data_IF_457636828339
#
_entry.id   IF_457636828339
#
_cell.length_a   1.000
_cell.length_b   1.000
_cell.length_c   1.000
_cell.angle_alpha   90.00
_cell.angle_beta   90.00
_cell.angle_gamma   90.00
#
_symmetry.space_group_name_H-M   'P 1'
#
loop_
_entity.id
_entity.type
_entity.pdbx_description
1 polymer ?
#
# COMPACT_ATOMS: atom_id res chain seq x y z
N UNK A 1 -15.78 12.99 19.69
CA UNK A 1 -14.68 12.50 18.93
C UNK A 1 -13.78 13.17 18.25
N UNK A 2 -12.53 13.09 18.04
CA UNK A 2 -11.65 13.29 17.16
C UNK A 2 -11.32 12.74 15.92
N UNK A 3 -12.06 13.11 15.07
CA UNK A 3 -11.68 12.29 13.69
C UNK A 3 -10.44 11.74 13.09
N UNK A 4 -9.81 11.00 13.42
CA UNK A 4 -8.07 11.00 12.38
C UNK A 4 -7.99 10.41 11.14
N UNK A 5 -9.28 9.81 10.64
CA UNK A 5 -9.40 9.19 9.33
C UNK A 5 -10.57 9.96 8.60
N UNK A 6 -10.40 9.88 7.52
CA UNK A 6 -11.29 10.19 5.77
C UNK A 6 -11.43 9.28 4.78
N UNK A 7 -12.26 8.54 4.71
CA UNK A 7 -11.50 7.72 3.26
C UNK A 7 -12.76 8.41 2.39
N UNK A 8 -11.79 8.25 1.04
CA UNK A 8 -12.87 8.96 -0.11
C UNK A 8 -12.74 7.04 -0.84
N UNK A 9 -13.92 6.52 -1.41
CA UNK A 9 -14.44 5.43 -1.91
C UNK A 9 -15.28 5.28 -3.28
N UNK A 10 -14.65 4.79 -4.29
CA UNK A 10 -15.29 4.49 -5.90
C UNK A 10 -15.14 3.88 -6.60
N UNK A 11 -15.35 3.49 -8.02
CA UNK A 11 -14.83 3.45 -8.91
C UNK A 11 -14.08 4.26 -9.69
N UNK A 12 -12.66 3.77 -10.32
CA UNK A 12 -11.99 4.37 -11.45
C UNK A 12 -13.28 5.95 -12.38
N UNK A 13 -13.02 7.03 -12.71
CA UNK A 13 -14.10 8.23 -13.00
C UNK A 13 -15.09 8.47 -12.07
N UNK A 14 -15.10 8.32 -11.07
CA UNK A 14 -16.21 8.61 -10.13
C UNK A 14 -15.96 9.65 -9.32
N UNK A 15 -14.79 10.78 -9.70
CA UNK A 15 -14.97 11.57 -9.00
C UNK A 15 -13.96 11.88 -7.63
N UNK A 16 -13.62 10.47 -7.31
CA UNK A 16 -12.74 10.25 -5.94
C UNK A 16 -12.16 11.09 -5.56
N UNK A 17 -11.15 11.58 -6.12
CA UNK A 17 -9.54 12.30 -6.24
C UNK A 17 -10.29 14.21 -5.84
N UNK A 18 -10.88 14.28 -6.74
CA UNK A 18 -11.99 15.71 -6.98
C UNK A 18 -12.33 16.06 -5.45
N UNK A 19 -13.01 14.97 -4.98
CA UNK A 19 -13.60 15.22 -3.65
C UNK A 19 -12.95 15.19 -2.27
N UNK A 20 -11.53 13.95 -2.73
CA UNK A 20 -10.12 13.68 -1.69
C UNK A 20 -9.95 15.22 -1.86
N UNK A 21 -9.61 15.86 -2.78
CA UNK A 21 -8.99 17.54 -2.68
C UNK A 21 -9.79 18.56 -2.11
N UNK A 22 -10.96 18.78 -2.54
CA UNK A 22 -11.79 19.37 -1.77
C UNK A 22 -11.74 18.99 -0.40
N UNK A 23 -12.61 17.89 -0.15
CA UNK A 23 -12.22 17.94 1.98
C UNK A 23 -10.68 17.99 2.32
N UNK A 24 -9.86 18.28 1.39
CA UNK A 24 -8.59 18.70 1.80
C UNK A 24 -8.53 20.11 1.97
N UNK A 25 -8.81 20.51 0.62
CA UNK A 25 -8.90 22.07 0.58
C UNK A 25 -9.84 22.99 2.21
N UNK A 26 -11.11 22.52 2.18
CA UNK A 26 -12.23 22.63 3.26
C UNK A 26 -11.34 22.71 4.80
N UNK A 27 -10.36 21.18 5.22
CA UNK A 27 -10.17 21.43 6.37
C UNK A 27 -8.74 22.49 6.47
N UNK A 28 -8.09 22.42 5.60
CA UNK A 28 -6.79 23.43 5.59
C UNK A 28 -7.25 24.87 5.27
N UNK A 29 -8.15 25.29 5.18
CA UNK A 29 -8.25 26.65 5.02
C UNK A 29 -9.30 26.77 6.59
N UNK A 30 -9.95 26.09 6.95
CA UNK A 30 -10.37 25.43 8.95
C UNK A 30 -8.85 25.60 9.63
N UNK A 31 -7.88 25.71 9.13
CA UNK A 31 -6.34 25.64 9.86
C UNK A 31 -6.63 24.23 10.38
N UNK A 32 -7.07 22.98 9.99
CA UNK A 32 -6.93 21.57 10.79
C UNK A 32 -5.38 21.30 9.98
N UNK A 33 -4.82 20.53 10.78
CA UNK A 33 -3.58 19.91 9.93
C UNK A 33 -3.81 18.48 9.49
N UNK A 34 -4.24 18.43 7.85
CA UNK A 34 -4.29 16.70 7.01
C UNK A 34 -2.95 16.73 6.10
N UNK A 35 -3.57 15.58 6.18
CA UNK A 35 -2.18 15.13 4.90
C UNK A 35 -3.37 13.69 4.27
N UNK A 36 -3.38 14.14 2.59
CA UNK A 36 -3.95 13.76 1.63
C UNK A 36 -3.12 12.84 0.87
N UNK A 37 -3.63 11.28 1.13
CA UNK A 37 -2.79 10.32 -0.01
C UNK A 37 -3.89 9.71 -0.54
N UNK A 38 -3.55 9.99 -2.33
CA UNK A 38 -4.29 9.81 -3.64
C UNK A 38 -4.04 8.58 -3.76
N UNK A 39 -4.40 7.68 -4.73
CA UNK A 39 -4.82 6.45 -5.09
C UNK A 39 -3.31 6.54 -6.12
N UNK A 40 -2.58 5.34 -6.03
CA UNK A 40 -1.11 5.36 -6.90
C UNK A 40 -0.04 5.99 -6.02
N UNK A 41 -0.60 6.66 -4.91
CA UNK A 41 0.64 7.41 -3.88
C UNK A 41 1.93 6.13 -2.99
N UNK A 42 2.91 5.94 -4.27
CA UNK A 42 4.08 4.85 -3.55
C UNK A 42 4.21 5.31 -1.91
N UNK A 43 3.96 6.67 -0.88
CA UNK A 43 4.31 6.54 0.21
C UNK A 43 3.41 6.67 0.80
N UNK A 44 2.04 6.02 0.19
CA UNK A 44 0.51 6.04 1.07
C UNK A 44 0.83 4.80 2.47
N UNK A 45 -0.04 5.14 4.25
CA UNK A 45 0.99 4.65 5.16
C UNK A 45 -0.01 3.58 5.15
N UNK A 46 -1.08 3.34 4.51
CA UNK A 46 -1.90 2.37 4.53
C UNK A 46 -2.18 1.20 3.13
N UNK A 47 -0.98 1.20 2.35
CA UNK A 47 -1.24 0.51 1.26
C UNK A 47 0.18 0.21 0.71
N UNK A 48 -0.14 -0.89 -0.48
CA UNK A 48 1.72 -1.25 -0.99
C UNK A 48 1.76 -0.90 -2.40
N UNK A 49 1.32 0.16 -2.82
CA UNK A 49 1.70 0.81 -4.68
C UNK A 49 2.81 0.39 -4.71
N UNK A 50 3.48 -0.39 -5.40
CA UNK A 50 4.59 -0.75 -6.00
C UNK A 50 5.65 -1.20 -5.13
N UNK A 51 5.24 -2.02 -4.15
CA UNK A 51 5.99 -2.68 -3.13
C UNK A 51 5.84 -4.72 -3.35
N UNK A 52 7.16 -5.11 -3.29
CA UNK A 52 7.71 -6.53 -3.63
C UNK A 52 7.44 -7.20 -2.26
N UNK A 53 7.14 -8.42 -1.92
CA UNK A 53 7.41 -9.16 -0.62
C UNK A 53 7.96 -10.81 -1.18
N UNK A 54 9.27 -10.36 -0.32
CA UNK A 54 9.80 -11.83 -0.30
C UNK A 54 10.01 -12.72 0.80
N UNK A 55 10.21 -13.79 0.93
CA UNK A 55 10.61 -14.73 1.63
C UNK A 55 11.99 -14.48 2.04
N UNK A 56 12.67 -14.69 3.34
CA UNK A 56 14.65 -14.93 3.33
C UNK A 56 15.54 -15.48 2.46
N UNK A 57 14.81 -16.42 1.75
CA UNK A 57 15.57 -17.65 0.80
C UNK A 57 15.06 -16.70 -0.54
N UNK A 58 14.07 -15.87 -0.92
CA UNK A 58 13.64 -15.67 -2.48
C UNK A 58 14.46 -14.23 -2.40
N UNK A 59 14.64 -13.63 -1.41
CA UNK A 59 15.45 -12.13 -1.25
C UNK A 59 16.69 -12.59 -1.58
N UNK A 60 17.66 -13.60 -0.66
CA UNK A 60 19.19 -13.70 -1.05
C UNK A 60 19.47 -14.08 -2.59
N UNK A 61 18.44 -14.85 -3.04
CA UNK A 61 18.24 -15.29 -4.63
C UNK A 61 18.35 -13.95 -5.02
N UNK A 62 17.21 -13.39 -4.83
CA UNK A 62 16.92 -12.07 -6.08
C UNK A 62 18.51 -11.36 -6.13
N UNK A 63 19.13 -11.08 -4.48
CA UNK A 63 20.58 -10.70 -4.15
C UNK A 63 21.96 -10.82 -5.15
N UNK A 64 21.42 -12.37 -5.45
CA UNK A 64 22.71 -12.98 -5.85
C UNK A 64 22.21 -12.88 -7.58
N UNK A 65 21.23 -12.09 -8.38
CA UNK A 65 21.35 -12.55 -9.42
C UNK A 65 21.07 -10.06 -9.67
N UNK A 66 21.52 -9.96 -8.63
CA UNK A 66 21.25 -8.50 -8.90
C UNK A 66 21.93 -7.53 -9.57
N UNK A 67 23.12 -8.31 -9.59
CA UNK A 67 24.13 -7.59 -10.01
C UNK A 67 25.03 -6.39 -9.13
N UNK A 68 25.13 -5.13 -10.00
CA UNK A 68 25.62 -4.04 -9.31
C UNK A 68 24.36 -3.28 -7.87
N UNK A 69 22.99 -3.46 -8.56
CA UNK A 69 22.45 -3.20 -7.36
C UNK A 69 22.20 -4.21 -6.29
N UNK A 70 22.72 -4.87 -5.51
CA UNK A 70 22.76 -5.76 -4.61
C UNK A 70 22.58 -4.95 -3.35
N UNK A 71 23.85 -3.91 -3.20
CA UNK A 71 24.09 -2.97 -1.88
C UNK A 71 22.74 -1.97 -1.74
N UNK A 72 22.03 -1.74 -3.42
CA UNK A 72 21.15 -0.63 -3.49
C UNK A 72 19.75 -1.50 -2.83
N UNK A 73 19.92 -2.48 -3.00
CA UNK A 73 18.53 -3.63 -2.77
C UNK A 73 18.80 -3.88 -0.83
N UNK A 74 19.66 -3.74 -0.40
CA UNK A 74 20.10 -4.23 0.86
C UNK A 74 19.67 -2.81 2.00
N UNK A 75 20.11 -1.72 1.02
CA UNK A 75 19.68 -0.31 1.80
C UNK A 75 18.39 0.26 1.92
N UNK A 76 17.77 -0.65 0.33
CA UNK A 76 16.09 -0.12 0.47
C UNK A 76 15.20 -1.02 0.88
N UNK A 77 15.44 -2.77 0.83
CA UNK A 77 15.11 -3.38 1.94
C UNK A 77 14.30 -3.46 2.96
N UNK A 78 12.80 -3.44 3.50
CA UNK A 78 12.44 -3.27 4.74
C UNK A 78 11.67 -4.51 5.54
N UNK A 79 12.42 -5.09 6.61
CA UNK A 79 12.35 -6.45 6.77
C UNK A 79 11.45 -6.18 7.92
N UNK A 80 10.25 -6.82 7.96
CA UNK A 80 8.98 -6.95 8.24
C UNK A 80 9.19 -8.39 8.84
N UNK A 81 9.19 -9.21 10.27
CA UNK A 81 9.09 -10.25 10.51
C UNK A 81 10.11 -11.09 9.22
N UNK A 82 9.44 -12.14 8.86
CA UNK A 82 9.89 -13.05 7.66
C UNK A 82 10.11 -12.34 6.97
N UNK A 83 9.25 -11.23 6.70
CA UNK A 83 9.13 -10.70 5.40
C UNK A 83 10.03 -9.46 4.33
N UNK A 84 10.51 -9.34 3.26
CA UNK A 84 11.61 -8.53 3.13
C UNK A 84 10.41 -8.02 2.11
N UNK A 85 10.47 -7.00 2.26
CA UNK A 85 9.51 -5.76 1.53
C UNK A 85 10.39 -4.73 1.14
N UNK A 86 10.35 -4.72 -0.48
CA UNK A 86 11.21 -4.27 -1.51
C UNK A 86 10.35 -2.99 -2.34
N UNK A 87 10.55 -2.06 -2.02
CA UNK A 87 9.65 -0.72 -2.59
C UNK A 87 10.42 -0.26 -4.40
N UNK A 88 9.88 -1.06 -5.30
CA UNK A 88 10.27 -1.52 -6.02
C UNK A 88 10.32 -0.33 -7.21
N UNK A 89 8.94 0.49 -7.39
CA UNK A 89 8.35 1.59 -8.22
C UNK A 89 9.34 2.71 -7.66
N UNK A 90 9.50 3.24 -6.21
CA UNK A 90 10.14 3.82 -5.82
C UNK A 90 11.76 4.01 -6.42
N UNK A 91 12.34 2.88 -6.56
CA UNK A 91 13.70 2.62 -6.60
C UNK A 91 13.80 2.62 -8.42
N UNK A 92 12.73 2.39 -9.08
CA UNK A 92 12.77 3.30 -10.57
C UNK A 92 12.55 4.31 -10.50
N UNK A 93 11.65 5.27 -9.77
CA UNK A 93 12.10 6.23 -10.23
C UNK A 93 13.04 7.03 -9.40
N UNK A 94 13.94 6.71 -8.73
CA UNK A 94 14.74 7.34 -8.19
C UNK A 94 16.49 7.00 -8.88
N UNK A 95 16.10 5.49 -9.37
CA UNK A 95 17.58 5.42 -10.13
C UNK A 95 17.11 4.92 -11.86
N UNK A 96 16.14 5.46 -12.13
CA UNK A 96 15.84 5.42 -13.40
C UNK A 96 16.22 4.10 -14.69
N UNK A 97 17.13 4.33 -15.77
CA UNK A 97 17.45 3.68 -16.36
C UNK A 97 18.59 2.70 -15.62
N UNK A 98 18.92 3.37 -14.71
CA UNK A 98 20.14 2.57 -14.07
C UNK A 98 19.83 1.40 -13.59
N UNK A 99 17.99 1.32 -13.09
CA UNK A 99 17.52 0.27 -12.76
C UNK A 99 17.03 -0.49 -13.90
N UNK A 100 17.61 -1.61 -14.44
CA UNK A 100 17.41 -2.65 -15.29
C UNK A 100 15.77 -2.86 -15.17
N UNK A 101 15.15 -3.14 -16.48
CA UNK A 101 14.24 -3.40 -16.84
C UNK A 101 13.84 -5.08 -16.10
N UNK A 102 15.05 -5.93 -16.29
CA UNK A 102 15.06 -7.29 -16.77
C UNK A 102 14.76 -7.57 -14.93
N UNK A 103 15.78 -6.76 -13.68
CA UNK A 103 15.32 -6.90 -12.96
C UNK A 103 13.88 -6.43 -11.98
N UNK A 104 13.56 -5.37 -12.57
CA UNK A 104 12.44 -4.91 -12.23
C UNK A 104 11.51 -5.82 -12.58
N UNK A 105 11.51 -6.62 -13.90
CA UNK A 105 10.14 -7.57 -14.45
C UNK A 105 10.39 -8.60 -13.31
N UNK A 106 11.63 -8.92 -12.40
CA UNK A 106 12.05 -10.18 -11.78
C UNK A 106 11.09 -9.84 -10.59
N UNK A 107 11.16 -8.38 -10.25
CA UNK A 107 11.40 -8.11 -8.88
C UNK A 107 9.64 -7.88 -8.69
N UNK A 108 8.79 -7.54 -9.76
CA UNK A 108 7.07 -6.94 -10.14
C UNK A 108 6.26 -8.36 -9.51
N UNK A 109 7.24 -9.49 -10.27
CA UNK A 109 6.56 -10.86 -10.49
C UNK A 109 6.36 -11.20 -8.52
N UNK A 110 7.01 -10.61 -7.42
CA UNK A 110 6.24 -10.78 -6.17
C UNK A 110 5.98 -9.30 -5.66
N UNK A 111 4.99 -8.74 -6.42
CA UNK A 111 4.75 -7.32 -5.90
C UNK A 111 3.52 -7.92 -5.32
N UNK A 112 2.73 -7.34 -3.95
CA UNK A 112 1.77 -7.85 -2.77
C UNK A 112 0.55 -7.80 -3.41
N UNK A 113 0.34 -6.99 -4.65
CA UNK A 113 -1.04 -7.50 -5.91
C UNK A 113 -1.23 -8.55 -6.31
N UNK A 114 0.18 -9.47 -6.62
CA UNK A 114 0.30 -10.22 -7.62
C UNK A 114 0.21 -11.41 -6.52
N UNK A 115 0.65 -11.57 -5.32
CA UNK A 115 0.60 -12.52 -4.21
C UNK A 115 -0.55 -13.45 -4.38
N UNK A 116 -0.68 -14.50 -4.00
CA UNK A 116 -1.72 -15.18 -3.20
C UNK A 116 -2.70 -14.29 -2.66
N UNK A 117 -4.40 -14.49 -2.75
CA UNK A 117 -5.16 -13.59 -2.04
C UNK A 117 -4.81 -13.17 -0.63
N UNK A 118 -4.98 -14.43 -0.12
CA UNK A 118 -4.32 -15.07 1.39
C UNK A 118 -3.38 -13.95 2.24
N UNK A 119 -2.35 -14.35 1.20
CA UNK A 119 -1.17 -13.24 1.60
C UNK A 119 -1.53 -12.06 1.26
N UNK A 120 -1.82 -11.39 0.42
CA UNK A 120 -2.32 -10.33 0.07
C UNK A 120 -2.99 -9.37 1.52
N UNK A 121 -4.20 -10.19 1.83
CA UNK A 121 -5.27 -9.89 2.75
C UNK A 121 -4.46 -9.56 4.00
N UNK A 122 -3.42 -10.11 4.62
CA UNK A 122 -2.15 -10.40 5.48
C UNK A 122 -1.78 -9.42 5.59
N UNK A 123 -0.68 -8.98 4.55
CA UNK A 123 0.36 -8.19 4.40
C UNK A 123 -0.66 -6.98 4.19
N UNK A 124 -1.76 -6.60 3.94
CA UNK A 124 -2.50 -5.30 3.54
C UNK A 124 -3.14 -4.79 4.87
N UNK A 125 -3.75 -6.01 5.89
CA UNK A 125 -4.16 -5.86 6.79
C UNK A 125 -2.82 -5.06 8.28
N UNK A 126 -1.70 -5.93 7.89
CA UNK A 126 -0.63 -5.56 8.95
C UNK A 126 -0.24 -4.32 8.52
N UNK A 127 -0.57 -3.95 7.12
CA UNK A 127 -0.16 -2.30 7.11
C UNK A 127 -1.42 -1.47 7.59
N UNK A 128 -2.23 -1.60 7.69
CA UNK A 128 -3.20 -1.19 8.16
C UNK A 128 -3.38 -0.86 9.74
N UNK A 129 -2.68 -1.65 10.42
CA UNK A 129 -2.55 -1.56 11.94
C UNK A 129 -1.20 -0.64 12.42
N UNK A 130 -0.10 -0.69 11.14
CA UNK A 130 0.94 -0.21 11.12
C UNK A 130 0.57 1.48 11.66
N UNK A 131 -0.54 2.02 9.97
CA UNK A 131 -1.25 2.95 10.15
C UNK A 131 -1.94 3.43 11.31
N UNK A 132 -2.66 2.88 11.29
CA UNK A 132 -3.91 2.64 12.83
C UNK A 132 -2.87 3.37 14.27
N UNK A 133 -1.68 2.77 14.52
CA UNK A 133 -1.13 2.81 15.22
C UNK A 133 -0.43 4.05 15.63
N UNK A 134 0.49 4.51 13.93
CA UNK A 134 0.85 6.51 13.46
C UNK A 134 -0.19 6.97 13.94
N UNK A 135 -1.69 6.68 13.26
CA UNK A 135 -2.94 8.32 13.26
C UNK A 135 -3.34 7.98 15.03
N UNK A 136 -3.15 6.93 15.90
CA UNK A 136 -3.33 7.67 17.16
C UNK A 136 -2.26 8.27 17.98
N UNK A 137 -1.29 8.14 17.77
CA UNK A 137 -0.10 9.54 18.31
C UNK A 137 -0.30 10.70 17.32
N UNK A 138 -0.63 10.59 16.20
CA UNK A 138 -0.15 12.12 15.24
C UNK A 138 -1.92 12.97 15.65
N UNK A 139 -1.21 14.56 15.71
CA UNK A 139 -2.20 15.63 15.78
C UNK A 139 -2.96 15.63 14.48
N UNK A 140 -3.05 15.03 13.63
CA UNK A 140 -3.30 15.51 12.12
C UNK A 140 -4.57 14.43 11.65
N UNK A 141 -5.37 14.79 10.45
CA UNK A 141 -5.87 13.96 10.15
C UNK A 141 -5.64 13.65 8.72
N UNK A 142 -5.77 12.32 8.63
CA UNK A 142 -5.69 11.50 7.10
C UNK A 142 -6.81 11.41 6.01
N UNK A 143 -6.66 11.94 4.94
CA UNK A 143 -7.73 11.52 3.94
C UNK A 143 -7.04 10.86 3.02
N UNK A 144 -7.46 9.40 2.78
CA UNK A 144 -7.04 8.31 1.46
C UNK A 144 -8.07 7.97 0.76
N UNK A 145 -7.80 8.53 -0.68
CA UNK A 145 -8.44 8.55 -1.35
C UNK A 145 -8.36 6.39 -1.95
N UNK A 146 -9.01 5.58 -2.24
CA UNK A 146 -9.07 4.50 -2.14
C UNK A 146 -8.48 3.58 -0.83
N UNK A 147 -7.76 2.36 -1.01
CA UNK A 147 -7.20 1.48 -0.78
C UNK A 147 -8.12 0.53 0.61
N UNK A 148 -9.27 0.94 0.83
CA UNK A 148 -10.08 0.53 1.50
C UNK A 148 -11.48 -0.45 1.39
N UNK A 149 -11.84 -0.37 0.44
CA UNK A 149 -12.82 -0.91 0.14
C UNK A 149 -12.40 -1.10 -1.72
N UNK A 150 -12.51 -0.48 -2.52
CA UNK A 150 -12.08 -0.40 -4.04
C UNK A 150 -10.67 -1.43 -4.49
N UNK A 151 -9.45 -1.60 -3.04
CA UNK A 151 -8.52 -2.75 -3.69
C UNK A 151 -8.63 -3.95 -3.19
N UNK A 152 -9.42 -4.43 -2.16
CA UNK A 152 -10.29 -5.77 -1.43
C UNK A 152 -11.08 -5.80 -2.54
N UNK A 153 -11.95 -5.52 -3.07
CA UNK A 153 -12.78 -5.91 -4.31
C UNK A 153 -12.51 -6.13 -5.76
N UNK A 154 -11.21 -5.18 -5.98
CA UNK A 154 -10.36 -5.27 -7.22
C UNK A 154 -10.10 -6.81 -7.24
N UNK A 155 -8.85 -7.25 -5.59
CA UNK A 155 -8.00 -8.33 -5.87
C UNK A 155 -9.10 -9.45 -5.65
N UNK A 156 -10.05 -9.10 -4.93
CA UNK A 156 -10.84 -10.46 -4.45
C UNK A 156 -11.68 -10.92 -5.62
N UNK A 157 -12.53 -9.77 -5.79
CA UNK A 157 -13.53 -10.11 -7.35
C UNK A 157 -13.27 -10.44 -8.59
N UNK A 158 -12.45 -9.23 -9.07
CA UNK A 158 -11.95 -9.02 -10.30
C UNK A 158 -10.37 -9.73 -10.73
N UNK A 159 -9.57 -9.89 -9.73
CA UNK A 159 -8.46 -10.66 -10.10
C UNK A 159 -8.86 -12.18 -9.70
N UNK A 160 -8.72 -12.69 -8.63
CA UNK A 160 -8.91 -14.01 -8.14
C UNK A 160 -10.39 -14.52 -7.95
N UNK A 161 -11.28 -13.42 -8.25
CA UNK A 161 -12.80 -14.62 -8.70
C UNK A 161 -13.28 -15.57 -7.43
N UNK A 162 -12.81 -14.32 -5.99
CA UNK A 162 -13.20 -15.21 -5.02
C UNK A 162 -14.45 -15.24 -3.83
N UNK A 163 -15.19 -15.97 -3.93
CA UNK A 163 -16.15 -15.84 -2.93
C UNK A 163 -17.04 -14.33 -2.34
N UNK A 164 -17.66 -13.98 -2.23
CA UNK A 164 -18.02 -12.93 -1.61
C UNK A 164 -17.55 -12.93 -0.16
N UNK A 165 -18.22 -13.52 0.36
CA UNK A 165 -17.91 -13.66 1.98
C UNK A 165 -16.70 -13.60 2.26
N UNK A 166 -15.47 -14.02 1.71
CA UNK A 166 -14.05 -13.72 1.75
C UNK A 166 -13.95 -12.51 1.73
N UNK A 167 -14.01 -11.25 0.35
CA UNK A 167 -14.33 -10.22 0.19
C UNK A 167 -14.94 -9.60 1.41
N UNK A 168 -16.15 -9.54 1.49
CA UNK A 168 -16.41 -9.28 2.95
C UNK A 168 -15.63 -9.18 4.13
N UNK A 169 -14.94 -10.61 4.37
CA UNK A 169 -14.32 -10.85 5.62
C UNK A 169 -13.03 -9.77 5.01
N UNK A 170 -12.23 -9.58 4.35
CA UNK A 170 -11.42 -8.58 3.88
C UNK A 170 -11.56 -7.32 4.32
N UNK A 171 -12.48 -6.59 3.73
CA UNK A 171 -12.97 -5.68 3.73
C UNK A 171 -13.12 -5.07 6.00
N UNK A 172 -14.12 -6.09 6.29
CA UNK A 172 -14.15 -6.67 7.89
C UNK A 172 -13.16 -6.40 8.62
N UNK A 173 -12.53 -6.99 8.16
CA UNK A 173 -10.68 -7.05 9.10
C UNK A 173 -9.94 -6.36 8.58
N UNK A 174 -9.79 -4.86 7.71
CA UNK A 174 -9.34 -4.13 7.67
C UNK A 174 -10.04 -2.70 8.81
N UNK A 175 -12.09 -2.67 8.28
CA UNK A 175 -12.78 -2.25 9.29
C UNK A 175 -12.23 -1.84 10.65
N UNK A 176 -11.97 -3.11 11.54
CA UNK A 176 -11.99 -3.73 12.69
C UNK A 176 -10.81 -2.94 13.66
N UNK A 177 -9.54 -2.45 12.56
CA UNK A 177 -8.08 -2.25 12.74
C UNK A 177 -8.69 -0.16 12.64
N UNK A 178 -9.29 -0.08 11.84
CA UNK A 178 -9.60 1.50 11.89
C UNK A 178 -10.82 2.26 13.18
N UNK A 179 -11.47 1.27 13.38
CA UNK A 179 -12.65 1.61 14.60
C UNK A 179 -12.26 1.66 16.18
N UNK A 180 -10.83 2.08 16.00
CA UNK A 180 -10.74 1.68 17.83
C UNK A 180 -10.15 3.02 17.86
#
# INVERSE_FOLDING_TARGET
>A
MNTKLIIVEGLPGFGKSTTAKLINEILSQNKIEVELFLEGNLNHPADYDGVSCFNKFEFNRLLSNSGDFKEVLLKKVLKKGSNYLLPYRKMKNEFGDQFSDELFNVILKNDIYELPFDKNVELIADKWNDFAEIALEDNKIYIFECCFIQNPLTIGMIKYGEQKEKIINYVMKVAKIIEN
#
